data_IF_954842272235
#
_entry.id   IF_954842272235
#
_cell.length_a   1.000
_cell.length_b   1.000
_cell.length_c   1.000
_cell.angle_alpha   90.00
_cell.angle_beta   90.00
_cell.angle_gamma   90.00
#
_symmetry.space_group_name_H-M   'P 1'
#
loop_
_entity.id
_entity.type
_entity.pdbx_description
1 polymer ?
#
# COMPACT_ATOMS: atom_id res chain seq x y z
N UNK A 1 4.60 0.81 21.89
CA UNK A 1 5.22 0.24 21.28
C UNK A 1 5.17 0.41 19.78
N UNK A 2 4.81 1.45 19.41
CA UNK A 2 5.14 2.12 17.81
C UNK A 2 5.93 1.67 16.85
N UNK A 3 7.06 1.94 17.25
CA UNK A 3 8.35 2.21 16.59
C UNK A 3 8.86 0.44 15.91
N UNK A 4 8.30 -0.38 16.24
CA UNK A 4 8.92 -1.53 15.94
C UNK A 4 8.44 -2.00 14.75
N UNK A 5 6.80 -1.89 14.94
CA UNK A 5 5.95 -1.82 13.38
C UNK A 5 6.16 -1.16 12.33
N UNK A 6 6.48 -0.16 12.40
CA UNK A 6 7.17 0.89 11.24
C UNK A 6 7.93 0.64 10.30
N UNK A 7 8.72 0.24 11.30
CA UNK A 7 10.02 -0.58 10.42
C UNK A 7 10.10 -2.25 9.51
N UNK A 8 8.62 -2.68 10.33
CA UNK A 8 8.03 -4.03 9.90
C UNK A 8 7.75 -3.58 8.66
N UNK A 9 6.54 -2.33 8.10
CA UNK A 9 5.72 -2.22 7.81
C UNK A 9 6.54 -1.44 6.47
N UNK A 10 7.49 -0.52 6.53
CA UNK A 10 7.91 0.41 5.66
C UNK A 10 9.02 -0.93 4.88
N UNK A 11 8.71 -0.12 3.14
CA UNK A 11 9.15 -0.75 2.00
C UNK A 11 8.43 -2.55 2.09
N UNK A 12 7.43 -2.46 2.32
CA UNK A 12 6.63 -3.12 1.80
C UNK A 12 5.45 -3.24 0.76
N UNK A 13 5.83 -4.21 0.13
CA UNK A 13 4.70 -4.39 -1.22
C UNK A 13 3.87 -5.36 -1.34
N UNK A 14 2.28 -4.86 -1.36
CA UNK A 14 0.67 -4.93 -1.25
C UNK A 14 0.08 -5.31 -2.01
N UNK A 15 -0.19 -6.15 -2.40
CA UNK A 15 -1.43 -6.43 -3.36
C UNK A 15 -2.32 -6.12 -2.83
N UNK A 16 -3.41 -5.23 -3.41
CA UNK A 16 -4.32 -4.63 -2.77
C UNK A 16 -5.96 -5.33 -3.33
N UNK A 17 -6.24 -7.05 -2.45
CA UNK A 17 -7.41 -7.33 -2.52
C UNK A 17 -8.54 -7.02 -1.53
N UNK A 18 -9.34 -7.51 -1.65
CA UNK A 18 -11.05 -7.40 -0.93
C UNK A 18 -10.83 -7.67 0.35
N UNK A 19 -9.83 -8.15 0.71
CA UNK A 19 -9.43 -8.39 2.42
C UNK A 19 -8.55 -7.28 3.02
N UNK A 20 -7.15 -6.65 2.45
CA UNK A 20 -6.68 -6.49 2.41
C UNK A 20 -6.58 -4.55 1.99
N UNK A 21 -7.80 -3.92 1.04
CA UNK A 21 -8.02 -2.66 0.74
C UNK A 21 -9.54 -2.57 0.88
N UNK A 22 -9.94 -1.67 1.65
CA UNK A 22 -11.23 -1.05 1.21
C UNK A 22 -10.94 1.05 1.17
N UNK A 23 -12.51 0.93 1.02
CA UNK A 23 -12.13 2.79 0.14
C UNK A 23 -11.52 3.66 0.91
N UNK A 24 -11.09 3.93 2.58
CA UNK A 24 -10.02 4.56 2.76
C UNK A 24 -8.97 3.78 3.90
N UNK A 25 -8.85 2.75 3.78
CA UNK A 25 -8.01 2.18 5.12
C UNK A 25 -7.01 0.58 3.93
N UNK A 26 -6.13 0.41 4.23
CA UNK A 26 -5.38 -1.17 4.04
C UNK A 26 -4.78 -1.58 4.99
N UNK A 27 -5.49 -3.03 5.51
CA UNK A 27 -5.19 -4.14 6.25
C UNK A 27 -3.86 -4.51 6.23
N UNK A 28 -2.60 -4.56 7.00
CA UNK A 28 -1.53 -5.06 7.16
C UNK A 28 -1.68 -6.25 8.67
N UNK A 29 -1.16 -7.37 8.24
CA UNK A 29 -0.91 -8.26 9.43
C UNK A 29 -2.20 -7.90 10.39
N UNK A 30 -3.77 -7.84 9.95
CA UNK A 30 -4.64 -7.52 10.71
C UNK A 30 -4.71 -6.03 11.60
N UNK A 31 -3.87 -5.13 10.92
CA UNK A 31 -3.99 -3.99 11.66
C UNK A 31 -4.80 -2.74 10.50
N UNK A 32 -5.10 -2.12 10.56
CA UNK A 32 -6.17 -1.08 9.44
C UNK A 32 -5.02 0.37 9.70
N UNK A 33 -4.77 0.91 8.76
CA UNK A 33 -4.14 1.82 8.45
C UNK A 33 -4.92 2.64 7.48
N UNK A 34 -4.61 4.13 8.01
CA UNK A 34 -5.21 5.25 6.47
C UNK A 34 -4.19 4.89 5.83
N UNK A 35 -4.03 5.70 4.64
CA UNK A 35 -2.98 5.12 3.18
C UNK A 35 -3.54 6.98 2.75
N UNK A 36 -2.19 7.21 1.79
CA UNK A 36 -2.21 8.23 1.05
C UNK A 36 -1.56 7.37 -0.72
N UNK A 37 -2.12 7.83 -1.39
CA UNK A 37 -1.65 7.21 -2.56
C UNK A 37 -1.57 8.39 -3.23
N UNK A 38 -0.41 8.70 -4.24
CA UNK A 38 0.04 9.90 -5.57
C UNK A 38 -1.38 9.41 -6.58
N UNK A 39 -1.12 8.58 -6.85
CA UNK A 39 -2.05 7.74 -8.02
C UNK A 39 -2.98 7.19 -7.43
N UNK A 40 -4.28 7.26 -8.29
CA UNK A 40 -5.15 6.27 -7.95
C UNK A 40 -5.04 4.81 -8.10
N UNK A 41 -5.33 4.43 -6.90
CA UNK A 41 -5.62 3.03 -6.60
C UNK A 41 -6.55 2.29 -6.51
N UNK A 42 -6.59 0.83 -6.88
CA UNK A 42 -7.82 -0.48 -7.03
C UNK A 42 -7.38 -0.96 -6.61
N UNK A 43 -8.42 -2.15 -6.29
CA UNK A 43 -8.10 -3.45 -6.47
C UNK A 43 -7.82 -4.34 -7.53
N UNK A 44 -6.63 -4.98 -7.22
CA UNK A 44 -5.78 -5.64 -8.26
C UNK A 44 -4.29 -4.63 -8.29
N UNK A 45 -4.54 -3.74 -7.55
CA UNK A 45 -3.14 -3.34 -7.96
C UNK A 45 -2.39 -3.54 -7.10
N UNK A 46 -0.83 -3.18 -7.10
CA UNK A 46 -0.17 -3.58 -6.26
C UNK A 46 0.61 -2.09 -5.87
N UNK A 47 1.11 -2.18 -5.02
CA UNK A 47 1.71 -0.75 -4.11
C UNK A 47 2.61 -0.95 -2.85
N UNK A 48 3.82 -0.03 -2.73
CA UNK A 48 4.53 -0.35 -2.32
C UNK A 48 4.13 0.73 -1.19
N UNK A 49 4.64 0.62 0.13
CA UNK A 49 4.83 1.74 1.47
C UNK A 49 6.22 2.64 1.59
N UNK A 50 6.04 3.73 0.93
CA UNK A 50 7.15 4.50 0.63
C UNK A 50 7.23 5.16 1.95
N UNK A 51 6.26 5.11 3.12
CA UNK A 51 6.80 6.11 4.39
C UNK A 51 5.45 5.75 5.22
N UNK A 52 6.04 6.02 6.81
CA UNK A 52 4.60 5.50 7.52
C UNK A 52 5.06 6.75 8.66
N UNK A 53 4.12 7.65 8.67
CA UNK A 53 3.52 8.80 9.28
C UNK A 53 2.61 8.51 10.72
N UNK A 54 2.80 8.28 11.69
CA UNK A 54 1.92 7.51 12.78
C UNK A 54 0.69 6.52 12.10
N UNK A 55 -0.60 6.94 11.73
CA UNK A 55 -1.12 5.69 11.19
C UNK A 55 -1.91 5.91 9.94
N UNK A 56 -0.65 6.60 9.11
CA UNK A 56 -1.28 6.55 8.09
C UNK A 56 0.08 6.36 7.43
N UNK A 57 -0.46 5.24 5.97
CA UNK A 57 0.79 4.80 5.24
C UNK A 57 0.67 5.89 3.64
N UNK A 58 1.98 5.88 3.65
CA UNK A 58 2.26 6.40 2.28
C UNK A 58 2.53 5.82 1.48
N UNK A 59 1.87 5.39 0.36
CA UNK A 59 1.94 4.63 -0.84
C UNK A 59 2.55 4.81 -2.11
N UNK A 60 3.18 4.14 -2.55
CA UNK A 60 3.59 4.52 -4.25
C UNK A 60 2.79 3.01 -4.87
N UNK A 61 2.65 3.40 -5.75
CA UNK A 61 2.04 2.24 -6.76
C UNK A 61 3.05 1.65 -8.03
N UNK A 62 3.18 0.22 -7.52
CA UNK A 62 4.33 -0.31 -8.49
C UNK A 62 3.46 -0.79 -9.54
N UNK A 63 4.38 -0.26 -10.69
CA UNK A 63 3.82 -0.57 -12.23
C UNK A 63 4.04 -1.76 -12.07
N UNK A 64 2.78 -2.47 -12.39
CA UNK A 64 2.60 -4.04 -13.06
C UNK A 64 3.83 -3.49 -14.63
N UNK A 65 4.77 -4.44 -14.41
CA UNK A 65 5.23 -4.88 -15.94
C UNK A 65 4.27 -5.30 -16.61
N UNK A 66 3.27 -5.08 -17.31
CA UNK A 66 2.38 -5.38 -18.60
C UNK A 66 1.46 -4.69 -19.13
N UNK A 67 1.44 -3.47 -19.12
CA UNK A 67 0.97 -2.60 -21.19
C UNK A 67 1.85 -1.79 -21.34
N UNK A 68 3.09 -1.76 -21.37
CA UNK A 68 4.02 -1.53 -22.40
C UNK A 68 4.33 -2.36 -23.78
N UNK A 69 3.36 -3.09 -23.83
CA UNK A 69 3.24 -3.59 -24.98
C UNK A 69 2.83 -2.36 -26.63
N UNK A 70 4.24 -1.44 -26.88
CA UNK A 70 4.74 -0.93 -27.94
C UNK A 70 3.87 -1.39 -28.67
N UNK A 71 3.58 0.25 -29.08
CA UNK A 71 2.99 0.41 -30.91
C UNK A 71 2.98 -0.64 -31.54
#
# INVERSE_FOLDING_TARGET
MALQLDNIIFQMTIHLTPGSFTNNKITINGQSYQYRCLDEVQMGDTVRVARVVGETLILEKVPSRGTDSEL
#
